data_IF_731192173003
#
_entry.id   IF_731192173003
#
_cell.length_a   1.000
_cell.length_b   1.000
_cell.length_c   1.000
_cell.angle_alpha   90.00
_cell.angle_beta   90.00
_cell.angle_gamma   90.00
#
_symmetry.space_group_name_H-M   'P 1'
#
loop_
_entity.id
_entity.type
_entity.pdbx_description
1 polymer ?
#
# COMPACT_ATOMS: atom_id res chain seq x y z
N UNK A 1 -36.24 17.77 -22.45
CA UNK A 1 -37.67 18.04 -23.03
C UNK A 1 -37.41 19.76 -22.53
N UNK A 2 -37.48 20.97 -23.42
CA UNK A 2 -38.10 22.30 -22.87
C UNK A 2 -39.24 22.08 -22.80
N UNK A 3 -39.42 23.40 -21.84
CA UNK A 3 -41.29 23.60 -21.01
C UNK A 3 -42.62 23.81 -22.38
N UNK A 4 -41.53 24.22 -23.29
CA UNK A 4 -42.45 24.79 -25.00
C UNK A 4 -42.51 23.17 -25.37
N UNK A 5 -42.20 21.95 -25.45
CA UNK A 5 -42.25 20.94 -26.31
C UNK A 5 -43.37 19.99 -25.59
N UNK A 6 -43.64 20.03 -24.17
CA UNK A 6 -44.13 19.85 -22.86
C UNK A 6 -45.41 20.53 -23.03
N UNK A 7 -46.08 21.77 -23.08
CA UNK A 7 -46.96 22.83 -23.57
C UNK A 7 -47.59 22.02 -24.76
N UNK A 8 -46.33 22.12 -25.78
CA UNK A 8 -47.08 21.66 -27.06
C UNK A 8 -47.62 20.41 -27.35
N UNK A 9 -47.11 18.96 -26.54
CA UNK A 9 -47.50 17.69 -26.16
C UNK A 9 -49.21 17.96 -25.51
N UNK A 10 -49.59 18.40 -24.67
CA UNK A 10 -50.57 18.82 -23.79
C UNK A 10 -51.51 19.44 -24.62
N UNK A 11 -51.10 20.49 -25.19
CA UNK A 11 -52.19 21.84 -26.21
C UNK A 11 -52.47 21.13 -27.58
N UNK A 12 -52.00 20.46 -28.09
CA UNK A 12 -51.88 20.13 -29.27
C UNK A 12 -53.43 18.78 -29.44
N UNK A 13 -53.28 17.64 -28.61
CA UNK A 13 -54.53 16.94 -28.61
C UNK A 13 -55.87 17.10 -28.11
N UNK A 14 -55.28 18.51 -26.67
CA UNK A 14 -56.69 19.13 -26.51
C UNK A 14 -56.92 20.11 -27.65
N UNK A 15 -56.29 20.62 -28.47
CA UNK A 15 -56.87 21.82 -29.25
C UNK A 15 -57.86 20.53 -30.89
N UNK A 16 -56.79 18.90 -31.17
CA UNK A 16 -57.88 18.36 -32.01
C UNK A 16 -58.91 17.87 -30.92
N UNK A 17 -58.90 17.40 -30.01
CA UNK A 17 -60.70 17.20 -29.33
C UNK A 17 -61.44 18.10 -29.72
N UNK A 18 -60.75 19.37 -29.10
CA UNK A 18 -62.08 20.64 -29.10
C UNK A 18 -62.15 20.81 -31.05
N UNK A 19 -61.41 20.64 -31.83
CA UNK A 19 -61.99 20.32 -32.92
C UNK A 19 -63.30 19.16 -33.76
N UNK A 20 -62.91 18.32 -33.19
CA UNK A 20 -63.35 17.04 -33.16
C UNK A 20 -64.64 17.61 -33.00
N UNK A 21 -65.15 17.97 -31.50
CA UNK A 21 -65.92 17.94 -31.27
C UNK A 21 -67.07 19.18 -31.62
N UNK A 22 -66.58 20.10 -32.48
CA UNK A 22 -67.01 21.20 -33.34
C UNK A 22 -67.48 20.79 -34.49
N UNK A 23 -67.03 19.53 -35.19
CA UNK A 23 -66.91 18.86 -36.88
C UNK A 23 -68.57 18.11 -36.02
N UNK A 24 -68.25 17.35 -35.23
CA UNK A 24 -69.18 16.17 -34.42
C UNK A 24 -70.88 16.87 -34.58
N UNK A 25 -71.16 18.13 -34.04
CA UNK A 25 -71.86 19.13 -33.44
C UNK A 25 -72.22 19.64 -35.09
N UNK A 26 -71.68 19.93 -36.28
CA UNK A 26 -71.85 19.66 -37.47
C UNK A 26 -72.21 18.51 -38.47
N UNK A 27 -72.78 17.07 -37.29
CA UNK A 27 -73.01 15.78 -38.47
C UNK A 27 -71.49 15.31 -39.09
N UNK A 28 -70.25 16.02 -39.46
CA UNK A 28 -69.74 15.50 -40.19
C UNK A 28 -68.79 14.53 -39.34
N UNK A 29 -69.31 12.59 -39.02
CA UNK A 29 -68.46 12.05 -38.62
C UNK A 29 -67.13 11.65 -39.11
N UNK A 30 -66.74 11.47 -40.51
CA UNK A 30 -65.82 11.37 -41.13
C UNK A 30 -64.59 12.37 -40.78
N UNK A 31 -64.89 13.60 -40.87
CA UNK A 31 -63.39 14.67 -40.09
C UNK A 31 -63.55 14.41 -38.89
N UNK A 32 -64.30 13.91 -37.92
CA UNK A 32 -64.85 13.50 -36.55
C UNK A 32 -63.75 12.69 -36.02
N UNK A 33 -63.95 11.46 -36.67
CA UNK A 33 -63.35 9.94 -36.41
C UNK A 33 -61.83 10.63 -36.62
N UNK A 34 -61.36 11.27 -38.22
CA UNK A 34 -59.74 11.22 -38.12
C UNK A 34 -59.18 12.35 -37.24
N UNK A 35 -59.57 13.27 -36.62
CA UNK A 35 -59.05 13.85 -35.39
C UNK A 35 -59.40 13.49 -34.21
N UNK A 36 -59.92 12.47 -33.99
CA UNK A 36 -59.97 11.33 -32.76
C UNK A 36 -59.22 10.35 -33.24
N UNK A 37 -58.79 9.77 -34.15
CA UNK A 37 -57.80 9.06 -34.38
C UNK A 37 -56.52 10.07 -34.60
N UNK A 38 -56.44 11.11 -35.00
CA UNK A 38 -54.86 12.01 -34.76
C UNK A 38 -54.39 12.17 -33.22
N UNK A 39 -55.19 12.34 -32.98
CA UNK A 39 -54.72 13.06 -31.26
C UNK A 39 -55.05 11.91 -30.48
N UNK A 40 -55.57 10.57 -30.63
CA UNK A 40 -54.62 9.44 -29.96
C UNK A 40 -53.14 8.99 -30.16
N UNK A 41 -53.32 8.95 -31.93
CA UNK A 41 -51.54 9.03 -32.43
C UNK A 41 -50.42 9.97 -31.70
N UNK A 42 -50.96 11.12 -31.85
CA UNK A 42 -49.70 11.95 -31.26
C UNK A 42 -49.68 11.83 -29.47
N UNK A 43 -51.09 11.61 -28.86
CA UNK A 43 -50.88 11.06 -27.25
C UNK A 43 -49.57 9.93 -27.23
N UNK A 44 -49.96 9.05 -28.01
CA UNK A 44 -49.28 7.54 -27.93
C UNK A 44 -47.79 7.94 -28.12
N UNK A 45 -47.56 7.89 -29.30
CA UNK A 45 -45.66 8.67 -29.68
C UNK A 45 -45.61 10.09 -29.06
N UNK A 46 -46.44 10.50 -28.73
CA UNK A 46 -45.27 11.90 -27.63
C UNK A 46 -45.14 10.93 -26.35
N UNK A 47 -46.17 10.46 -25.64
CA UNK A 47 -46.11 9.34 -24.24
C UNK A 47 -44.77 8.56 -24.19
N UNK A 48 -45.31 7.76 -25.11
CA UNK A 48 -43.86 6.67 -25.44
C UNK A 48 -42.12 7.59 -25.81
N UNK A 49 -42.03 8.54 -26.51
CA UNK A 49 -41.03 9.16 -26.62
C UNK A 49 -40.46 9.81 -25.24
N UNK A 50 -41.71 10.91 -24.61
CA UNK A 50 -41.28 11.23 -23.78
C UNK A 50 -40.99 10.39 -22.41
N UNK A 51 -41.60 8.78 -21.99
CA UNK A 51 -41.26 8.01 -21.01
C UNK A 51 -39.76 7.55 -21.16
N UNK A 52 -39.30 7.63 -22.45
CA UNK A 52 -38.17 7.17 -23.03
C UNK A 52 -37.30 8.03 -22.85
N UNK A 53 -37.25 9.47 -22.92
CA UNK A 53 -36.13 10.32 -22.57
C UNK A 53 -36.36 10.33 -21.40
N UNK A 54 -37.15 10.70 -20.44
CA UNK A 54 -37.42 10.43 -18.94
C UNK A 54 -37.06 9.39 -18.53
N UNK A 55 -37.05 8.16 -18.60
CA UNK A 55 -35.99 7.23 -18.19
C UNK A 55 -34.61 7.54 -18.62
N UNK A 56 -34.55 7.63 -19.57
CA UNK A 56 -32.93 7.90 -20.11
C UNK A 56 -32.20 8.62 -19.64
N UNK A 57 -32.90 9.73 -18.70
CA UNK A 57 -32.22 11.07 -18.36
C UNK A 57 -32.46 11.19 -16.90
N UNK A 58 -33.41 10.19 -16.22
CA UNK A 58 -33.20 9.48 -15.09
C UNK A 58 -31.63 9.14 -14.51
N UNK A 59 -32.06 7.44 -15.38
CA UNK A 59 -30.91 6.62 -15.71
C UNK A 59 -29.25 7.64 -15.60
N UNK A 60 -29.17 8.22 -16.57
CA UNK A 60 -28.22 9.11 -17.05
C UNK A 60 -27.55 10.15 -15.81
N UNK A 61 -28.85 10.47 -14.77
CA UNK A 61 -28.48 11.53 -13.87
C UNK A 61 -27.89 10.62 -12.36
N UNK A 62 -28.72 9.30 -12.37
CA UNK A 62 -28.34 8.62 -11.62
C UNK A 62 -27.27 7.72 -11.55
N UNK A 63 -26.56 7.49 -12.82
CA UNK A 63 -25.40 6.72 -13.44
C UNK A 63 -24.47 7.77 -12.59
N UNK A 64 -24.12 9.06 -13.22
CA UNK A 64 -23.54 10.59 -13.17
C UNK A 64 -23.67 11.07 -11.66
N UNK A 65 -24.67 10.88 -10.85
CA UNK A 65 -24.31 11.26 -9.27
C UNK A 65 -23.59 9.92 -8.94
N UNK A 66 -24.04 8.86 -9.05
CA UNK A 66 -23.54 7.67 -8.41
C UNK A 66 -21.62 7.83 -8.66
N UNK A 67 -21.33 7.66 -10.23
CA UNK A 67 -19.73 7.61 -10.69
C UNK A 67 -19.27 8.99 -9.72
N UNK A 68 -19.97 10.48 -9.42
CA UNK A 68 -19.53 11.19 -8.90
C UNK A 68 -18.59 11.23 -7.63
N UNK A 69 -20.14 10.39 -6.74
CA UNK A 69 -20.26 10.16 -5.49
C UNK A 69 -18.89 9.06 -4.98
N UNK A 70 -18.70 7.92 -5.65
CA UNK A 70 -17.79 6.78 -6.19
C UNK A 70 -15.96 7.90 -6.32
N UNK A 71 -16.08 8.69 -7.43
CA UNK A 71 -14.75 9.38 -7.51
C UNK A 71 -14.48 10.25 -6.22
N UNK A 72 -14.90 10.71 -5.56
CA UNK A 72 -15.23 11.34 -4.14
C UNK A 72 -14.90 11.14 -2.84
N UNK A 73 -15.74 9.95 -2.83
CA UNK A 73 -15.52 9.03 -1.99
C UNK A 73 -14.02 8.60 -2.30
N UNK A 74 -13.65 7.70 -3.41
CA UNK A 74 -12.04 7.62 -3.56
C UNK A 74 -11.33 8.32 -3.35
N UNK A 75 -11.31 9.47 -3.79
CA UNK A 75 -10.13 10.83 -3.77
C UNK A 75 -10.15 11.08 -2.11
N UNK A 76 -11.71 10.61 -1.30
CA UNK A 76 -11.10 11.20 -0.01
C UNK A 76 -10.05 9.86 1.04
N UNK A 77 -10.77 8.70 0.47
CA UNK A 77 -9.69 7.58 1.51
C UNK A 77 -8.41 7.76 0.99
N UNK A 78 -8.17 8.11 -0.53
CA UNK A 78 -6.47 8.71 -1.10
C UNK A 78 -6.23 9.75 0.40
N UNK A 79 -6.44 10.96 0.55
CA UNK A 79 -6.57 11.81 1.40
C UNK A 79 -6.25 11.41 2.45
N UNK A 80 -6.88 10.51 2.65
CA UNK A 80 -6.84 9.78 4.33
C UNK A 80 -5.86 9.15 4.85
N UNK A 81 -5.90 8.50 3.47
CA UNK A 81 -4.78 7.27 3.71
C UNK A 81 -2.91 8.21 4.15
N UNK A 82 -2.92 9.10 2.91
CA UNK A 82 -1.65 10.10 2.62
C UNK A 82 -1.83 10.32 4.26
N UNK A 83 -2.94 11.59 4.93
CA UNK A 83 -2.79 12.12 5.85
C UNK A 83 -1.69 11.25 7.20
N UNK A 84 -2.57 10.01 7.20
CA UNK A 84 -2.16 9.15 8.06
C UNK A 84 -0.39 8.81 7.93
N UNK A 85 -0.33 8.22 6.21
CA UNK A 85 1.16 7.89 5.92
C UNK A 85 1.89 9.21 6.47
N UNK A 86 1.62 10.39 6.46
CA UNK A 86 2.24 11.81 6.59
C UNK A 86 2.89 11.67 8.02
N UNK A 87 1.72 10.92 8.68
CA UNK A 87 2.61 10.69 10.76
C UNK A 87 3.15 9.87 10.98
N UNK A 88 2.97 8.51 9.80
CA UNK A 88 3.87 7.66 10.62
C UNK A 88 5.56 7.58 10.65
N UNK A 89 6.13 7.18 12.14
CA UNK A 89 7.39 7.02 12.45
C UNK A 89 7.93 5.66 12.34
N UNK A 90 8.92 5.66 11.89
CA UNK A 90 10.38 4.65 11.12
C UNK A 90 10.18 3.92 12.43
N UNK A 91 10.80 4.54 13.21
CA UNK A 91 11.20 3.85 14.65
C UNK A 91 10.44 3.56 15.39
N UNK A 92 9.06 4.05 15.89
CA UNK A 92 7.98 4.01 16.12
C UNK A 92 6.72 3.85 15.12
N UNK A 93 6.56 2.86 14.85
CA UNK A 93 5.63 2.46 13.61
C UNK A 93 4.40 1.88 14.80
N UNK A 94 3.08 2.88 14.41
CA UNK A 94 1.78 2.92 14.80
C UNK A 94 1.10 1.75 13.74
N UNK A 95 1.29 0.82 14.32
CA UNK A 95 0.99 -0.93 13.45
C UNK A 95 -0.63 -0.69 12.80
N UNK A 96 -1.95 0.11 13.50
CA UNK A 96 -2.71 0.16 13.32
C UNK A 96 -3.67 1.15 12.21
N UNK A 97 -2.61 2.36 12.46
CA UNK A 97 -2.89 3.51 11.64
C UNK A 97 -2.12 3.03 10.22
N UNK A 98 -0.61 2.13 10.34
CA UNK A 98 -0.62 1.58 8.74
C UNK A 98 -1.44 0.64 8.43
N UNK A 99 -2.00 -0.25 9.18
CA UNK A 99 -2.94 -1.47 8.98
C UNK A 99 -4.17 -0.24 8.07
N UNK A 100 -4.74 0.43 8.68
CA UNK A 100 -5.46 1.55 7.97
C UNK A 100 -5.49 1.99 6.83
N UNK A 101 -4.40 2.50 6.75
CA UNK A 101 -3.77 3.22 5.53
C UNK A 101 -3.94 2.11 4.16
N UNK A 102 -3.18 0.86 4.67
CA UNK A 102 -3.46 -0.12 3.87
C UNK A 102 -5.00 -0.68 3.26
N UNK A 103 -5.59 -0.27 3.89
CA UNK A 103 -6.84 -0.85 3.97
C UNK A 103 -8.28 0.21 3.05
N UNK A 104 -7.57 1.39 3.32
CA UNK A 104 -8.09 2.88 2.54
C UNK A 104 -7.28 2.73 0.95
N UNK A 105 -6.56 2.25 0.64
CA UNK A 105 -5.57 2.37 -0.72
C UNK A 105 -5.33 0.79 -1.40
N UNK A 106 -5.89 -0.73 -0.52
CA UNK A 106 -5.86 -1.39 -1.32
C UNK A 106 -7.13 -1.76 -2.72
N UNK A 107 -8.06 -0.84 -2.94
CA UNK A 107 -9.14 -1.03 -3.96
C UNK A 107 -8.77 -0.03 -5.04
N UNK A 108 -7.05 0.66 -4.71
CA UNK A 108 -6.27 1.09 -5.61
C UNK A 108 -5.62 0.58 -6.66
N UNK A 109 -5.18 -1.39 -6.14
CA UNK A 109 -4.54 -2.02 -7.04
C UNK A 109 -5.34 -2.97 -8.00
N UNK A 110 -6.66 -2.66 -8.44
CA UNK A 110 -7.60 -2.59 -9.55
C UNK A 110 -7.41 -1.06 -10.53
N UNK A 111 -6.73 -1.64 -11.38
CA UNK A 111 -6.48 -0.70 -12.56
C UNK A 111 -7.55 0.15 -13.34
N UNK A 112 -9.32 -0.85 -12.78
CA UNK A 112 -10.71 -0.42 -13.42
C UNK A 112 -10.63 0.51 -12.67
N UNK A 113 -10.31 0.80 -11.29
CA UNK A 113 -10.86 1.71 -10.63
C UNK A 113 -10.04 2.90 -10.76
N UNK A 114 -8.55 3.05 -11.09
CA UNK A 114 -7.51 3.92 -10.83
C UNK A 114 -7.87 4.80 -12.46
N UNK A 115 -8.48 4.18 -13.49
CA UNK A 115 -8.68 4.39 -14.87
C UNK A 115 -9.96 5.35 -14.76
N UNK A 116 -11.11 5.27 -14.18
CA UNK A 116 -11.88 5.59 -13.57
C UNK A 116 -12.00 6.79 -13.28
N UNK A 117 -10.66 7.25 -12.13
CA UNK A 117 -10.42 8.83 -11.26
C UNK A 117 -9.71 9.54 -12.44
N UNK A 118 -9.32 9.29 -13.56
CA UNK A 118 -8.78 10.50 -14.25
C UNK A 118 -7.65 10.87 -13.82
N UNK A 119 -6.91 10.00 -13.28
CA UNK A 119 -5.59 10.87 -12.42
C UNK A 119 -5.55 11.38 -11.29
N UNK A 120 -6.56 11.80 -10.74
CA UNK A 120 -7.13 12.36 -9.36
C UNK A 120 -6.28 11.52 -8.22
N UNK A 121 -5.52 10.73 -8.31
CA UNK A 121 -4.86 9.67 -7.62
C UNK A 121 -3.84 9.26 -8.50
N UNK A 122 -2.64 10.56 -8.80
CA UNK A 122 -1.52 9.65 -9.93
C UNK A 122 -0.35 8.11 -9.12
N UNK A 123 -0.72 8.40 -7.61
CA UNK A 123 0.19 7.93 -6.77
C UNK A 123 -0.42 6.76 -6.12
N UNK A 124 -1.58 6.59 -6.07
CA UNK A 124 -1.57 5.81 -5.28
C UNK A 124 -1.05 4.21 -4.86
N UNK A 125 -0.45 3.77 -6.38
CA UNK A 125 0.13 2.51 -6.66
C UNK A 125 1.61 2.28 -5.45
N UNK A 126 2.59 3.66 -5.58
CA UNK A 126 3.32 3.67 -5.01
C UNK A 126 3.16 4.03 -3.66
N UNK A 127 1.84 4.96 -2.59
CA UNK A 127 1.63 4.89 -1.49
C UNK A 127 1.31 3.76 -1.14
N UNK A 128 0.37 2.64 -2.05
CA UNK A 128 0.07 1.37 -1.24
C UNK A 128 1.32 0.78 -0.88
N UNK A 129 2.00 0.71 -1.61
CA UNK A 129 3.75 0.19 -1.64
C UNK A 129 4.75 0.13 -0.38
N UNK A 130 4.26 1.79 -0.21
CA UNK A 130 4.81 2.20 0.88
C UNK A 130 4.54 1.68 2.18
N UNK A 131 2.88 2.33 2.42
CA UNK A 131 1.65 1.54 3.42
C UNK A 131 2.40 0.21 3.79
N UNK A 132 2.52 -0.79 2.65
CA UNK A 132 2.97 -2.39 2.75
C UNK A 132 4.33 -2.15 3.13
N UNK A 133 5.32 -1.98 2.90
CA UNK A 133 6.86 -2.26 2.83
C UNK A 133 6.43 -1.18 4.53
N UNK A 134 6.09 -0.22 5.08
CA UNK A 134 5.58 0.59 6.51
C UNK A 134 4.90 -0.75 7.44
N UNK A 135 3.94 -1.31 6.88
CA UNK A 135 3.43 -2.79 7.85
C UNK A 135 4.34 -3.55 7.71
N UNK A 136 5.16 -3.98 6.99
CA UNK A 136 6.58 -5.50 7.46
C UNK A 136 6.88 -5.01 8.05
N UNK A 137 7.65 -3.71 8.17
CA UNK A 137 8.61 -2.81 9.26
C UNK A 137 7.76 -3.12 10.50
N UNK A 138 6.42 -2.93 10.38
CA UNK A 138 5.69 -2.44 12.11
C UNK A 138 6.02 -3.64 12.75
N UNK A 139 6.17 -4.54 12.06
CA UNK A 139 6.19 -6.46 12.79
C UNK A 139 7.50 -6.38 13.51
N UNK A 140 8.62 -5.51 13.16
CA UNK A 140 9.78 -5.23 13.91
C UNK A 140 10.37 -4.44 15.35
N UNK A 141 8.55 -3.72 15.36
CA UNK A 141 8.14 -2.99 16.42
C UNK A 141 9.45 -1.66 16.65
N UNK A 142 9.96 -1.23 15.67
CA UNK A 142 11.40 -0.43 15.42
C UNK A 142 12.61 -0.71 15.75
N UNK A 143 13.21 -2.35 15.87
CA UNK A 143 14.17 -2.74 16.12
C UNK A 143 14.76 -3.85 14.94
N UNK A 144 13.94 -3.10 13.53
CA UNK A 144 14.68 -4.20 12.57
C UNK A 144 16.63 -4.00 12.37
N UNK A 145 16.87 -4.70 12.10
CA UNK A 145 18.21 -5.06 11.95
C UNK A 145 18.57 -5.41 10.41
N UNK A 146 19.59 -5.06 10.10
CA UNK A 146 20.51 -5.14 8.69
C UNK A 146 20.41 -6.92 8.42
N UNK A 147 20.44 -7.56 9.22
CA UNK A 147 20.25 -9.48 8.92
C UNK A 147 18.80 -9.47 8.83
N UNK A 148 17.99 -8.72 9.33
CA UNK A 148 16.55 -8.94 9.06
C UNK A 148 15.63 -8.09 7.95
N UNK A 149 16.54 -7.44 7.47
CA UNK A 149 16.03 -7.03 6.15
C UNK A 149 16.82 -7.76 5.07
N UNK A 150 17.94 -8.39 5.16
CA UNK A 150 18.13 -9.35 4.11
C UNK A 150 17.95 -10.09 4.33
N UNK A 151 16.95 -11.32 5.24
CA UNK A 151 16.01 -12.34 5.61
C UNK A 151 14.45 -12.38 4.78
N UNK A 152 13.86 -10.66 4.82
CA UNK A 152 12.88 -10.30 4.22
C UNK A 152 12.57 -10.25 3.34
N UNK A 153 12.30 -11.12 2.41
CA UNK A 153 12.41 -11.14 0.75
C UNK A 153 10.81 -10.45 1.06
N UNK A 154 9.82 -10.32 1.44
CA UNK A 154 8.69 -9.68 1.33
C UNK A 154 9.20 -7.84 1.01
N UNK A 155 9.55 -7.54 2.27
CA UNK A 155 9.95 -6.35 2.28
C UNK A 155 11.12 -5.73 1.18
N UNK A 156 12.08 -6.41 0.60
CA UNK A 156 12.83 -6.25 -0.22
C UNK A 156 12.39 -6.37 -1.86
N UNK A 157 11.59 -7.01 -1.96
CA UNK A 157 10.53 -7.24 -3.02
C UNK A 157 9.36 -5.64 -3.47
N UNK A 158 8.88 -4.96 -2.35
CA UNK A 158 8.21 -4.12 -2.68
C UNK A 158 8.82 -2.93 -2.38
N UNK A 159 10.00 -3.03 -1.74
CA UNK A 159 10.93 -1.83 -1.71
C UNK A 159 11.57 -1.53 -2.96
N UNK A 160 12.19 -2.80 -3.86
CA UNK A 160 12.89 -2.96 -4.89
C UNK A 160 11.84 -2.13 -6.43
N UNK A 161 10.77 -2.67 -6.78
CA UNK A 161 9.57 -2.25 -7.09
C UNK A 161 8.83 -0.90 -7.72
N UNK A 162 9.61 -0.17 -5.86
CA UNK A 162 9.11 1.36 -6.21
C UNK A 162 9.92 2.12 -7.02
N UNK A 163 9.67 2.89 -7.87
CA UNK A 163 10.26 3.54 -8.39
C UNK A 163 11.64 4.73 -8.21
N UNK A 164 12.47 4.38 -8.76
CA UNK A 164 13.89 5.16 -8.38
C UNK A 164 13.67 6.59 -9.01
N UNK A 165 13.92 7.61 -7.87
CA UNK A 165 13.86 8.86 -7.64
C UNK A 165 12.55 9.29 -7.91
N UNK A 166 11.54 8.86 -6.97
CA UNK A 166 10.11 9.46 -6.95
C UNK A 166 9.76 11.01 -6.68
N UNK A 167 9.01 11.44 -7.35
CA UNK A 167 8.73 13.04 -7.04
C UNK A 167 7.17 12.91 -6.60
N UNK A 168 6.82 12.37 -5.94
CA UNK A 168 5.22 12.23 -6.04
C UNK A 168 4.79 12.65 -4.62
N UNK A 169 3.37 12.20 -4.06
CA UNK A 169 3.01 12.56 -2.90
C UNK A 169 3.74 11.96 -1.38
N UNK A 170 4.16 12.48 -0.82
CA UNK A 170 5.46 11.86 0.28
C UNK A 170 6.81 11.53 0.17
N UNK A 171 7.11 12.07 -1.46
CA UNK A 171 8.40 11.17 -1.68
C UNK A 171 9.53 12.01 -1.08
N UNK A 172 9.28 13.10 0.12
CA UNK A 172 9.96 13.57 1.12
C UNK A 172 10.37 12.29 2.09
N UNK A 173 9.41 11.10 2.17
CA UNK A 173 9.68 10.38 3.38
C UNK A 173 9.72 8.95 2.32
N UNK A 174 9.09 8.86 1.38
CA UNK A 174 9.13 7.09 0.71
C UNK A 174 10.53 6.99 0.15
N UNK A 175 11.29 8.00 -0.44
CA UNK A 175 12.81 8.07 -0.86
C UNK A 175 13.56 7.72 0.19
N UNK A 176 13.86 8.53 1.20
CA UNK A 176 15.00 8.49 2.40
C UNK A 176 14.45 6.63 2.57
N UNK A 177 13.05 6.70 3.17
CA UNK A 177 12.92 5.11 3.70
C UNK A 177 13.32 3.99 2.50
N UNK A 178 13.40 4.23 1.36
CA UNK A 178 13.52 3.14 0.27
C UNK A 178 15.10 2.91 0.39
N UNK A 179 15.94 4.16 0.28
CA UNK A 179 17.62 3.86 0.24
C UNK A 179 18.18 3.69 1.26
N UNK A 180 17.06 3.45 2.52
CA UNK A 180 17.70 2.88 3.89
C UNK A 180 17.67 1.24 3.77
N UNK A 181 15.98 1.06 3.57
CA UNK A 181 16.19 -0.17 3.20
C UNK A 181 16.95 -0.68 2.05
N UNK A 182 17.73 -0.35 1.30
CA UNK A 182 18.45 -0.80 0.14
C UNK A 182 19.94 -1.11 0.63
N UNK A 183 20.16 0.37 1.46
CA UNK A 183 21.63 0.49 2.20
C UNK A 183 21.46 -0.89 3.33
N UNK A 184 20.71 -0.53 4.29
CA UNK A 184 21.18 -2.06 5.49
C UNK A 184 20.73 -3.74 4.73
N UNK A 185 20.03 -4.02 3.58
CA UNK A 185 20.62 -4.81 2.89
C UNK A 185 21.97 -5.26 2.20
N UNK A 186 22.54 -4.12 1.32
CA UNK A 186 23.66 -3.75 0.67
C UNK A 186 24.65 -4.31 2.20
N UNK A 187 24.32 -3.75 3.07
CA UNK A 187 25.50 -3.75 4.53
C UNK A 187 25.27 -5.14 4.89
N UNK A 188 24.15 -6.13 4.81
CA UNK A 188 24.32 -7.33 5.59
C UNK A 188 24.55 -8.21 4.73
N UNK A 189 24.90 -8.12 3.22
CA UNK A 189 25.76 -8.42 2.23
C UNK A 189 27.33 -8.35 2.16
N UNK A 190 27.51 -7.23 2.63
CA UNK A 190 28.81 -6.37 2.62
C UNK A 190 29.69 -7.56 4.63
N UNK A 191 28.63 -7.56 5.61
CA UNK A 191 28.96 -8.44 6.70
C UNK A 191 29.22 -9.91 6.03
N UNK A 192 27.73 -10.65 5.59
CA UNK A 192 28.15 -11.74 5.38
C UNK A 192 29.21 -12.17 4.51
N UNK A 193 29.81 -11.68 3.41
CA UNK A 193 31.14 -11.74 2.69
C UNK A 193 32.11 -11.66 3.53
N UNK A 194 32.49 -10.40 4.34
CA UNK A 194 33.56 -10.47 5.61
C UNK A 194 33.58 -11.67 6.46
N UNK A 195 32.52 -12.09 6.62
CA UNK A 195 32.39 -13.22 7.90
C UNK A 195 32.63 -14.76 7.19
N UNK A 196 32.16 -15.18 5.38
CA UNK A 196 32.86 -15.69 4.92
C UNK A 196 34.34 -15.91 4.33
N UNK A 197 34.63 -14.49 4.44
CA UNK A 197 35.76 -14.23 3.68
C UNK A 197 37.22 -14.70 5.07
N UNK A 198 36.38 -14.45 6.67
CA UNK A 198 36.92 -14.68 8.01
C UNK A 198 37.05 -16.16 8.36
N UNK A 199 35.64 -16.67 7.54
CA UNK A 199 35.67 -18.28 8.35
C UNK A 199 36.12 -18.87 7.23
N UNK A 200 36.89 -18.45 5.94
CA UNK A 200 37.12 -19.21 5.16
C UNK A 200 39.01 -18.84 5.43
N UNK A 201 39.81 -18.24 5.93
CA UNK A 201 41.22 -17.94 6.73
C UNK A 201 41.37 -18.32 7.47
N UNK A 202 40.14 -18.94 8.89
CA UNK A 202 40.50 -19.47 9.94
C UNK A 202 40.00 -20.96 9.93
N UNK A 203 39.43 -21.50 8.60
CA UNK A 203 39.24 -23.28 8.46
C UNK A 203 40.51 -23.61 8.59
N UNK A 204 41.46 -23.70 7.89
CA UNK A 204 42.37 -24.42 8.45
C UNK A 204 43.04 -24.45 9.85
N UNK A 205 42.49 -23.93 10.12
CA UNK A 205 42.74 -23.38 12.14
C UNK A 205 42.39 -24.36 12.96
N UNK A 206 40.37 -24.04 12.08
CA UNK A 206 39.70 -25.02 12.88
C UNK A 206 39.46 -26.04 12.46
N UNK A 207 40.34 -26.62 11.42
CA UNK A 207 40.05 -28.09 10.86
C UNK A 207 41.58 -29.22 11.92
N UNK A 208 42.69 -28.16 12.36
CA UNK A 208 43.71 -28.53 13.38
C UNK A 208 43.35 -28.71 14.60
N UNK A 209 42.51 -28.70 15.64
CA UNK A 209 41.76 -28.67 16.73
C UNK A 209 42.28 -27.72 17.08
N UNK A 210 42.97 -26.58 16.53
CA UNK A 210 43.93 -25.43 17.57
C UNK A 210 42.64 -24.63 17.98
N UNK A 211 41.82 -24.90 18.37
CA UNK A 211 40.72 -23.61 19.03
C UNK A 211 41.16 -22.68 19.37
N UNK A 212 40.60 -21.40 18.63
CA UNK A 212 41.30 -19.96 18.93
C UNK A 212 42.74 -19.55 19.51
N UNK A 213 43.26 -19.37 18.80
CA UNK A 213 44.58 -18.91 19.80
C UNK A 213 44.12 -17.67 20.35
N UNK A 214 43.35 -17.38 20.92
CA UNK A 214 42.96 -16.43 21.80
C UNK A 214 43.29 -17.19 23.58
N UNK A 215 44.35 -16.30 24.28
CA UNK A 215 44.51 -16.16 25.16
C UNK A 215 44.23 -14.65 26.32
N UNK A 216 44.17 -15.00 27.12
CA UNK A 216 44.17 -13.98 28.30
C UNK A 216 45.00 -12.52 27.90
N UNK A 217 44.80 -11.47 27.65
CA UNK A 217 45.22 -10.15 27.53
C UNK A 217 45.07 -10.06 25.59
N UNK A 218 44.41 -10.94 24.92
CA UNK A 218 44.22 -10.48 23.06
C UNK A 218 42.57 -9.49 23.17
N UNK A 219 42.80 -8.99 22.30
CA UNK A 219 41.30 -8.02 21.97
C UNK A 219 39.98 -9.25 21.72
N UNK A 220 39.08 -8.32 22.65
CA UNK A 220 37.36 -8.69 21.97
C UNK A 220 37.23 -9.07 20.82
N UNK A 221 37.73 -8.13 19.73
CA UNK A 221 37.68 -7.63 18.49
C UNK A 221 38.30 -9.15 17.85
N UNK A 222 39.12 -9.71 18.25
CA UNK A 222 40.00 -11.28 17.65
C UNK A 222 38.58 -12.11 17.92
N UNK A 223 37.85 -11.91 18.60
CA UNK A 223 36.99 -13.43 19.17
C UNK A 223 36.19 -13.45 18.43
N UNK A 224 35.33 -13.08 17.62
CA UNK A 224 34.05 -13.78 16.60
C UNK A 224 35.49 -14.05 15.25
N UNK A 225 36.14 -13.45 14.96
CA UNK A 225 37.28 -13.86 14.15
C UNK A 225 38.11 -15.34 14.10
N UNK A 226 38.89 -15.59 15.79
CA UNK A 226 38.76 -16.95 15.59
C UNK A 226 37.97 -18.00 16.04
N UNK A 227 36.79 -17.57 16.45
CA UNK A 227 35.92 -18.74 16.70
C UNK A 227 34.59 -18.83 16.37
N UNK A 228 34.36 -18.05 15.40
CA UNK A 228 33.29 -18.03 14.27
C UNK A 228 31.84 -17.32 15.35
N UNK A 229 31.07 -17.06 14.53
CA UNK A 229 29.61 -16.46 15.65
C UNK A 229 29.08 -17.12 16.81
N UNK A 230 29.18 -16.29 18.26
CA UNK A 230 29.07 -16.94 19.16
C UNK A 230 27.54 -17.33 19.07
N UNK A 231 27.24 -18.34 19.50
CA UNK A 231 25.70 -18.83 19.92
C UNK A 231 24.41 -18.08 20.79
N UNK A 232 25.51 -17.28 21.95
CA UNK A 232 25.37 -16.26 23.04
C UNK A 232 25.99 -15.37 23.06
N UNK A 233 25.69 -14.15 23.35
CA UNK A 233 26.84 -13.33 24.16
C UNK A 233 26.15 -12.35 25.74
N UNK A 234 26.37 -12.97 27.00
CA UNK A 234 25.99 -13.03 28.03
C UNK A 234 26.84 -11.13 28.45
N UNK A 235 25.77 -9.93 28.65
CA UNK A 235 26.44 -8.51 29.19
C UNK A 235 26.27 -8.62 30.60
N UNK A 236 26.93 -8.45 31.30
CA UNK A 236 27.01 -7.67 32.57
C UNK A 236 27.60 -6.46 32.98
N UNK A 237 27.35 -5.25 33.70
CA UNK A 237 27.92 -4.18 33.72
C UNK A 237 27.80 -4.01 35.29
N UNK A 238 29.44 -4.04 35.91
CA UNK A 238 29.61 -4.09 37.01
C UNK A 238 30.80 -3.02 37.74
N UNK A 239 30.49 -2.57 38.50
CA UNK A 239 31.90 -1.28 39.05
C UNK A 239 32.24 -0.86 37.85
N UNK A 240 31.42 -0.16 36.97
CA UNK A 240 31.74 0.78 35.67
C UNK A 240 32.69 0.04 34.77
N UNK A 241 32.83 -1.42 34.77
CA UNK A 241 33.51 -2.24 34.03
C UNK A 241 32.10 -2.98 33.40
N UNK A 242 32.46 -3.24 32.24
CA UNK A 242 31.69 -4.14 30.98
C UNK A 242 32.32 -5.47 30.74
N UNK A 243 31.63 -6.56 31.55
CA UNK A 243 31.92 -7.75 31.41
C UNK A 243 31.26 -8.58 30.38
N UNK A 244 31.73 -9.60 29.51
CA UNK A 244 31.14 -10.18 28.49
C UNK A 244 31.33 -11.76 28.40
N UNK A 245 30.52 -12.75 28.23
CA UNK A 245 31.00 -14.01 28.26
C UNK A 245 30.06 -14.07 26.65
N UNK A 246 30.89 -14.48 26.05
CA UNK A 246 30.51 -15.37 24.84
C UNK A 246 30.77 -16.83 24.89
N UNK A 247 29.25 -17.46 23.75
CA UNK A 247 29.21 -18.85 24.30
C UNK A 247 29.44 -19.60 23.04
N UNK A 248 30.19 -20.43 23.09
CA UNK A 248 30.39 -21.08 21.66
C UNK A 248 29.58 -22.86 21.52
N UNK A 249 29.44 -23.01 20.60
CA UNK A 249 28.39 -24.66 20.69
C UNK A 249 29.63 -24.68 19.12
N UNK A 250 30.78 -26.02 19.36
CA UNK A 250 31.82 -26.68 18.55
C UNK A 250 31.27 -27.82 18.81
N UNK A 251 31.37 -28.72 17.74
CA UNK A 251 31.30 -30.12 17.78
C UNK A 251 30.68 -31.03 19.08
N UNK A 252 29.80 -29.85 19.85
CA UNK A 252 28.70 -30.64 20.93
C UNK A 252 29.18 -30.25 22.10
N UNK A 253 30.30 -29.41 22.60
CA UNK A 253 31.50 -28.97 23.60
C UNK A 253 31.18 -27.25 23.27
N UNK A 254 30.98 -26.79 24.62
CA UNK A 254 30.35 -25.60 24.74
C UNK A 254 31.78 -24.74 25.50
N UNK A 255 32.09 -23.80 25.11
CA UNK A 255 33.59 -23.03 24.92
C UNK A 255 33.27 -21.79 25.18
N UNK A 256 33.99 -20.98 26.41
CA UNK A 256 33.10 -19.25 26.97
C UNK A 256 34.76 -18.83 26.77
N UNK A 257 34.24 -17.76 26.45
CA UNK A 257 35.36 -17.12 26.38
C UNK A 257 34.76 -15.33 27.45
N UNK A 258 35.77 -14.96 28.32
CA UNK A 258 35.27 -13.91 29.30
C UNK A 258 35.91 -12.65 28.65
N UNK A 259 35.18 -11.83 28.42
CA UNK A 259 36.20 -10.53 28.22
C UNK A 259 35.87 -9.31 29.37
N UNK A 260 36.61 -8.24 29.73
CA UNK A 260 36.23 -7.15 30.37
C UNK A 260 37.50 -6.09 29.95
N UNK A 261 35.96 -5.07 29.73
CA UNK A 261 36.40 -3.98 28.79
C UNK A 261 37.26 -3.87 27.93
N UNK A 262 36.49 -4.92 27.00
CA UNK A 262 37.05 -5.15 25.38
C UNK A 262 38.90 -6.18 25.66
N UNK A 263 39.62 -6.63 26.72
CA UNK A 263 40.17 -7.38 26.73
C UNK A 263 39.75 -8.61 27.52
N UNK A 264 40.13 -9.94 26.62
CA UNK A 264 39.84 -11.51 27.00
C UNK A 264 40.54 -11.76 27.97
N UNK A 265 40.06 -11.98 29.54
CA UNK A 265 40.25 -12.34 30.60
C UNK A 265 40.34 -13.96 30.72
N UNK A 266 39.53 -14.74 30.40
CA UNK A 266 39.69 -16.34 30.60
C UNK A 266 38.64 -17.13 29.57
N UNK A 267 39.13 -18.28 29.26
CA UNK A 267 38.89 -19.25 27.74
C UNK A 267 38.67 -20.46 28.50
N UNK A 268 37.01 -21.26 28.77
CA UNK A 268 37.21 -22.21 29.41
C UNK A 268 36.31 -23.03 28.33
N UNK A 269 36.92 -24.38 28.16
CA UNK A 269 37.03 -25.48 26.88
C UNK A 269 36.00 -26.38 27.45
#
# INVERSE_FOLDING_TARGET
MSFFALCLLLICPVLLLLLAMRYFRHRNYRMTALLLCLAIAVGLIGGMKGYQEMDSTAKNNTISNYDRDQKENMTRRYEQAVAILEHINFSHPDREKIEEAVRLLRDFEDKKVVENLEGACPDADVLLAYAEAMNQVASYRGHMTNKDVAADRKLLSIVQDMPAGYKGKLAEKIVPFQRLIISMNEEAEKESRLDRENAQKHAQNLTQGKYGGIKPGDSEDIITAAMGEPVRVNVTQGDGKEMKQYVFNHNGKSIYVYTKDGIVTDVVL
#
